data_IF_774517746401
#
_entry.id   IF_774517746401
#
_cell.length_a   1.000
_cell.length_b   1.000
_cell.length_c   1.000
_cell.angle_alpha   90.00
_cell.angle_beta   90.00
_cell.angle_gamma   90.00
#
_symmetry.space_group_name_H-M   'P 1'
#
loop_
_entity.id
_entity.type
_entity.pdbx_description
1 polymer ?
#
# COMPACT_ATOMS: atom_id res chain seq x y z
N UNK A 1 15.59 -18.54 64.71
CA UNK A 1 16.15 -17.43 64.23
C UNK A 1 16.60 -17.64 62.65
N UNK A 2 16.33 -16.37 61.71
CA UNK A 2 16.48 -16.39 60.48
C UNK A 2 15.53 -17.79 59.19
N UNK A 3 14.82 -17.02 59.29
CA UNK A 3 14.33 -17.10 57.64
C UNK A 3 15.14 -16.37 56.36
N UNK A 4 15.64 -17.36 55.17
CA UNK A 4 15.69 -16.76 54.46
C UNK A 4 15.19 -16.68 52.72
N UNK A 5 14.44 -15.58 52.60
CA UNK A 5 13.57 -15.80 51.30
C UNK A 5 14.52 -16.57 50.07
N UNK A 6 14.31 -17.04 49.31
CA UNK A 6 14.54 -17.29 48.20
C UNK A 6 13.59 -16.84 47.01
N UNK A 7 14.24 -15.52 46.25
CA UNK A 7 13.62 -15.21 45.29
C UNK A 7 13.66 -15.79 43.85
N UNK A 8 12.46 -15.90 43.59
CA UNK A 8 12.31 -16.72 41.96
C UNK A 8 12.58 -15.77 41.24
N UNK A 9 13.73 -15.44 40.57
CA UNK A 9 14.11 -15.14 39.38
C UNK A 9 15.78 -15.60 38.65
N UNK A 10 15.49 -16.66 37.83
CA UNK A 10 16.12 -17.16 36.84
C UNK A 10 15.31 -18.39 36.46
N UNK A 11 14.38 -18.20 35.53
CA UNK A 11 14.04 -20.12 35.25
C UNK A 11 13.48 -19.90 34.13
N UNK A 12 14.22 -19.48 32.87
CA UNK A 12 13.26 -19.71 31.39
C UNK A 12 14.21 -19.38 30.36
N UNK A 13 15.74 -19.96 30.98
CA UNK A 13 16.71 -20.08 29.69
C UNK A 13 17.53 -21.36 30.18
N UNK A 14 16.97 -22.64 29.61
CA UNK A 14 17.67 -24.27 29.33
C UNK A 14 16.39 -24.72 28.64
N UNK A 15 16.15 -25.08 27.54
CA UNK A 15 15.44 -26.33 26.33
C UNK A 15 14.88 -25.82 25.71
N UNK A 16 15.65 -26.16 24.31
CA UNK A 16 15.05 -26.22 22.36
C UNK A 16 16.79 -26.28 21.92
N UNK A 17 17.61 -27.17 22.61
CA UNK A 17 18.64 -27.70 21.56
C UNK A 17 18.71 -29.95 22.22
N UNK A 18 17.67 -29.77 21.19
CA UNK A 18 17.59 -31.52 20.76
C UNK A 18 18.16 -32.14 19.49
N UNK A 19 19.58 -31.97 19.09
CA UNK A 19 19.84 -32.44 17.35
C UNK A 19 19.07 -34.06 17.07
N UNK A 20 18.38 -34.04 16.41
CA UNK A 20 17.92 -35.33 15.90
C UNK A 20 18.53 -35.73 14.97
N UNK A 21 19.71 -36.22 14.52
CA UNK A 21 20.09 -36.60 13.29
C UNK A 21 19.40 -37.64 12.90
N UNK A 22 18.50 -37.77 11.85
CA UNK A 22 18.01 -38.90 11.34
C UNK A 22 18.80 -39.11 9.91
N UNK A 23 19.44 -40.39 9.50
CA UNK A 23 19.98 -40.43 8.25
C UNK A 23 18.92 -40.46 7.07
N UNK A 24 18.89 -39.29 6.18
CA UNK A 24 18.00 -39.01 5.21
C UNK A 24 17.97 -40.33 4.04
N UNK A 25 17.10 -41.20 4.50
CA UNK A 25 16.90 -42.04 3.24
C UNK A 25 16.65 -41.39 1.61
N UNK A 26 17.89 -41.39 1.15
CA UNK A 26 17.55 -40.69 -0.49
C UNK A 26 16.71 -41.79 -1.57
N UNK A 27 15.22 -41.44 -1.38
CA UNK A 27 14.75 -41.75 -2.48
C UNK A 27 14.80 -40.66 -3.86
N UNK A 28 15.66 -41.69 -4.86
CA UNK A 28 15.70 -41.50 -5.87
C UNK A 28 14.80 -41.55 -6.68
N UNK A 29 13.13 -40.80 -6.67
CA UNK A 29 12.39 -41.19 -7.12
C UNK A 29 12.21 -40.14 -8.44
N UNK A 30 12.68 -39.81 -9.69
CA UNK A 30 13.02 -39.72 -11.04
C UNK A 30 11.32 -39.89 -11.18
N UNK A 31 10.66 -39.78 -11.03
CA UNK A 31 9.24 -39.47 -11.63
C UNK A 31 9.69 -37.75 -12.47
N UNK A 32 9.29 -37.99 -13.48
CA UNK A 32 8.83 -36.55 -13.65
C UNK A 32 7.93 -35.95 -13.62
N UNK A 33 7.76 -35.17 -13.20
CA UNK A 33 7.02 -34.60 -12.18
C UNK A 33 5.77 -33.76 -13.11
N UNK A 34 4.58 -33.97 -13.21
CA UNK A 34 3.63 -33.17 -13.93
C UNK A 34 2.97 -32.39 -12.97
N UNK A 35 4.29 -31.63 -12.54
CA UNK A 35 3.63 -30.67 -11.57
C UNK A 35 4.22 -29.43 -12.23
N UNK A 36 2.74 -28.51 -13.11
CA UNK A 36 2.88 -27.21 -13.19
C UNK A 36 3.23 -26.10 -12.09
N UNK A 37 3.89 -25.55 -12.07
CA UNK A 37 4.27 -24.14 -11.38
C UNK A 37 3.01 -23.53 -11.48
N UNK A 38 2.04 -22.83 -10.34
CA UNK A 38 1.16 -21.89 -10.68
C UNK A 38 1.52 -20.60 -10.70
N UNK A 39 1.09 -19.59 -11.71
CA UNK A 39 1.88 -18.55 -12.25
C UNK A 39 0.57 -17.46 -11.57
N UNK A 40 1.21 -16.36 -11.27
CA UNK A 40 -0.08 -14.94 -11.45
C UNK A 40 -0.07 -14.58 -12.22
N UNK A 41 -1.33 -14.45 -13.11
CA UNK A 41 -1.57 -13.85 -14.45
C UNK A 41 -0.81 -12.02 -14.13
N UNK A 42 -0.36 -11.31 -15.14
CA UNK A 42 -0.23 -10.31 -15.05
C UNK A 42 0.91 -9.69 -14.14
N UNK A 43 1.94 -10.94 -13.57
CA UNK A 43 2.89 -10.86 -13.03
C UNK A 43 4.31 -11.24 -13.65
N UNK A 44 5.67 -10.43 -13.42
CA UNK A 44 6.74 -10.69 -13.86
C UNK A 44 8.06 -10.61 -12.92
N UNK A 45 8.99 -11.20 -12.86
CA UNK A 45 10.45 -11.06 -11.65
C UNK A 45 11.65 -10.64 -12.95
N UNK A 46 12.06 -10.02 -12.17
CA UNK A 46 13.49 -9.23 -12.42
C UNK A 46 14.71 -9.04 -11.50
N UNK A 47 15.48 -9.04 -12.54
CA UNK A 47 16.44 -8.97 -11.53
C UNK A 47 17.09 -7.56 -11.43
N UNK A 48 17.62 -7.39 -10.45
CA UNK A 48 18.30 -6.03 -10.52
C UNK A 48 19.78 -6.08 -9.12
N UNK A 49 21.12 -5.97 -9.85
CA UNK A 49 22.37 -5.69 -8.60
C UNK A 49 22.41 -4.34 -8.52
N UNK A 50 22.44 -3.77 -7.14
CA UNK A 50 22.62 -3.10 -6.81
C UNK A 50 24.48 -2.77 -6.72
N UNK A 51 24.62 -1.08 -6.95
CA UNK A 51 26.03 -1.10 -6.82
C UNK A 51 26.07 -0.56 -5.55
N UNK A 52 24.76 0.44 -5.01
CA UNK A 52 24.97 1.27 -3.43
C UNK A 52 24.85 0.17 -2.34
N UNK A 53 24.73 -1.62 -2.75
CA UNK A 53 24.73 -2.39 -1.58
C UNK A 53 25.75 -3.44 -2.64
N UNK A 54 27.07 -2.95 -2.64
CA UNK A 54 28.12 -3.82 -3.29
C UNK A 54 27.71 -5.29 -3.78
N UNK A 55 27.01 -5.39 -4.78
CA UNK A 55 26.73 -5.92 -5.79
C UNK A 55 25.54 -7.01 -5.38
N UNK A 56 24.61 -6.65 -4.00
CA UNK A 56 23.51 -7.88 -3.58
C UNK A 56 22.64 -7.67 -4.67
N UNK A 57 21.98 -8.81 -4.71
CA UNK A 57 21.24 -8.91 -5.69
C UNK A 57 19.75 -9.00 -5.38
N UNK A 58 18.72 -8.41 -5.87
CA UNK A 58 17.18 -7.97 -5.92
C UNK A 58 16.57 -8.63 -6.59
N UNK A 59 16.16 -9.21 -6.23
CA UNK A 59 14.41 -9.93 -7.53
C UNK A 59 13.40 -9.11 -7.03
N UNK A 60 13.14 -8.32 -7.83
CA UNK A 60 11.79 -7.44 -8.15
C UNK A 60 11.01 -8.07 -9.21
N UNK A 61 9.79 -8.48 -8.15
CA UNK A 61 8.09 -8.67 -8.65
C UNK A 61 7.47 -7.62 -9.12
N UNK A 62 7.08 -7.88 -10.64
CA UNK A 62 6.03 -6.61 -10.72
C UNK A 62 4.54 -7.11 -11.24
N UNK A 63 3.36 -6.48 -10.53
CA UNK A 63 2.44 -6.92 -11.50
C UNK A 63 1.87 -5.26 -11.42
N UNK A 64 1.22 -6.05 -13.24
CA UNK A 64 0.69 -4.73 -14.32
C UNK A 64 -1.31 -4.97 -14.19
N UNK A 65 -1.59 -3.76 -14.01
CA UNK A 65 -2.74 -3.63 -14.06
C UNK A 65 -3.42 -3.89 -15.56
N UNK A 66 -4.80 -4.89 -15.37
CA UNK A 66 -4.86 -5.69 -17.07
C UNK A 66 -5.17 -4.67 -17.49
N UNK A 67 -5.04 -3.54 -18.20
CA UNK A 67 -4.92 -2.93 -19.40
C UNK A 67 -3.85 -2.26 -19.61
N UNK A 68 -2.76 -2.56 -18.97
CA UNK A 68 -1.48 -1.85 -19.22
C UNK A 68 -1.36 -1.43 -20.57
N UNK A 69 -1.27 -2.37 -21.47
CA UNK A 69 -0.41 -2.76 -23.05
C UNK A 69 -1.70 -1.41 -23.57
N UNK A 70 -2.89 -1.23 -23.35
CA UNK A 70 -3.95 -1.07 -24.06
C UNK A 70 -4.32 1.00 -24.18
N UNK A 71 -3.27 1.71 -23.27
CA UNK A 71 -3.39 3.08 -23.00
C UNK A 71 -1.62 3.87 -22.59
N UNK A 72 -1.46 4.73 -23.05
CA UNK A 72 -0.45 5.34 -22.49
C UNK A 72 -0.60 5.78 -21.03
N UNK A 73 -1.34 5.67 -20.25
CA UNK A 73 -1.38 6.08 -19.01
C UNK A 73 0.05 5.94 -18.11
N UNK A 74 0.46 7.27 -17.45
CA UNK A 74 1.03 6.35 -16.00
C UNK A 74 0.19 6.30 -14.44
N UNK A 75 0.81 4.72 -14.40
CA UNK A 75 0.10 4.87 -13.32
C UNK A 75 0.95 4.85 -11.61
N UNK A 76 -0.34 5.33 -10.76
CA UNK A 76 0.86 4.93 -9.17
C UNK A 76 1.28 3.64 -9.41
N UNK A 77 2.12 3.75 -8.30
CA UNK A 77 3.40 2.55 -7.89
C UNK A 77 3.46 2.05 -6.47
N UNK A 78 3.14 0.61 -6.54
CA UNK A 78 2.99 0.46 -5.04
C UNK A 78 4.40 -0.31 -4.33
N UNK A 79 5.44 0.36 -4.36
CA UNK A 79 6.97 -0.85 -3.54
C UNK A 79 6.32 -1.16 -2.08
N UNK A 80 6.42 -2.56 -2.24
CA UNK A 80 5.89 -3.39 -1.11
C UNK A 80 7.65 -4.32 -0.79
N UNK A 81 7.57 -4.02 0.31
CA UNK A 81 8.64 -4.52 1.09
C UNK A 81 8.34 -6.04 1.66
N UNK A 82 9.12 -7.21 1.81
CA UNK A 82 9.15 -8.53 2.32
C UNK A 82 7.89 -9.06 1.29
N UNK A 83 8.50 -9.14 -0.08
CA UNK A 83 7.64 -9.60 -1.07
C UNK A 83 7.55 -11.00 -1.51
N UNK A 84 8.49 -11.90 -1.20
CA UNK A 84 8.71 -12.86 -0.80
C UNK A 84 7.69 -13.33 -0.22
N UNK A 85 7.08 -12.89 1.10
CA UNK A 85 5.69 -13.59 1.58
C UNK A 85 4.73 -12.58 0.85
N UNK A 86 4.67 -11.79 1.20
CA UNK A 86 3.76 -10.83 0.84
C UNK A 86 3.00 -10.27 -0.51
N UNK A 87 3.57 -10.98 -1.66
CA UNK A 87 3.27 -10.26 -3.04
C UNK A 87 2.23 -10.96 -3.63
N UNK A 88 1.75 -12.44 -3.09
CA UNK A 88 0.64 -13.05 -3.67
C UNK A 88 -0.36 -12.64 -2.85
N UNK A 89 -0.48 -12.27 -1.73
CA UNK A 89 -1.13 -11.33 -0.74
C UNK A 89 -1.72 -10.00 -1.36
N UNK A 90 -0.50 -9.40 -1.89
CA UNK A 90 -1.39 -7.99 -2.03
C UNK A 90 -1.50 -7.70 -3.75
N UNK A 91 -0.99 -8.73 -4.33
CA UNK A 91 -1.73 -8.70 -5.57
C UNK A 91 -2.87 -9.41 -5.48
N UNK A 92 -3.34 -9.92 -4.55
CA UNK A 92 -5.08 -10.75 -4.56
C UNK A 92 -6.12 -9.49 -4.03
N UNK A 93 -5.49 -8.81 -2.84
CA UNK A 93 -5.78 -7.54 -2.32
C UNK A 93 -5.90 -7.04 -3.36
N UNK A 94 -5.10 -6.63 -4.14
CA UNK A 94 -5.58 -5.43 -5.33
C UNK A 94 -6.53 -5.58 -6.41
N UNK A 95 -6.34 -6.74 -6.89
CA UNK A 95 -7.31 -7.80 -7.82
C UNK A 95 -9.02 -7.46 -6.87
N UNK A 96 -9.19 -7.61 -5.92
CA UNK A 96 -10.63 -7.09 -5.33
C UNK A 96 -10.51 -5.78 -4.96
N UNK A 97 -9.93 -4.89 -4.64
CA UNK A 97 -10.07 -3.31 -3.97
C UNK A 97 -10.20 -2.65 -5.66
N UNK A 98 -9.34 -3.08 -7.02
CA UNK A 98 -9.78 -2.57 -8.31
C UNK A 98 -11.19 -3.03 -8.61
N UNK A 99 -11.41 -4.18 -8.59
CA UNK A 99 -13.00 -4.62 -9.08
C UNK A 99 -14.21 -3.78 -8.76
N UNK A 100 -13.87 -3.55 -6.84
CA UNK A 100 -15.06 -2.83 -6.27
C UNK A 100 -14.92 -1.08 -6.04
N UNK A 101 -13.82 -0.69 -6.83
CA UNK A 101 -13.38 1.01 -7.22
C UNK A 101 -12.86 1.68 -5.97
N UNK A 102 -12.51 0.45 -5.21
CA UNK A 102 -11.41 1.38 -4.00
C UNK A 102 -10.11 2.02 -4.51
N UNK A 103 -9.62 1.47 -5.25
CA UNK A 103 -8.49 1.55 -5.92
C UNK A 103 -8.31 1.86 -7.25
N UNK A 104 -7.21 2.84 -7.24
CA UNK A 104 -7.37 2.72 -9.18
C UNK A 104 -6.29 1.90 -9.57
N UNK A 105 -6.03 1.69 -11.32
CA UNK A 105 -5.06 1.18 -11.58
C UNK A 105 -3.80 0.96 -11.27
N UNK A 106 -2.71 0.45 -10.71
CA UNK A 106 -1.65 0.81 -9.97
C UNK A 106 -0.55 -0.52 -10.30
N UNK A 107 0.56 -0.36 -10.63
CA UNK A 107 1.82 -1.17 -10.65
C UNK A 107 1.85 -1.33 -9.59
N UNK A 108 2.52 -2.49 -8.74
CA UNK A 108 2.88 -3.12 -7.53
C UNK A 108 4.57 -3.65 -7.85
N UNK A 109 4.86 -3.14 -7.32
CA UNK A 109 6.90 -3.67 -6.85
C UNK A 109 6.77 -3.88 -6.15
N UNK A 110 7.00 -5.54 -6.06
CA UNK A 110 7.70 -5.97 -4.45
C UNK A 110 9.36 -6.43 -4.56
N UNK A 111 9.54 -5.87 -3.70
CA UNK A 111 10.86 -5.87 -3.27
C UNK A 111 11.09 -7.52 -2.47
N UNK A 112 12.43 -7.95 -2.86
CA UNK A 112 12.83 -9.32 -2.32
C UNK A 112 14.43 -9.33 -3.00
N UNK A 113 15.05 -10.35 -2.05
CA UNK A 113 16.39 -10.30 -2.35
C UNK A 113 16.60 -11.28 -3.58
N UNK A 114 17.54 -11.44 -3.65
CA UNK A 114 17.99 -12.82 -5.26
C UNK A 114 19.25 -13.28 -5.21
N UNK A 115 19.80 -13.81 -5.63
CA UNK A 115 21.03 -14.48 -5.52
C UNK A 115 21.03 -16.19 -5.56
N UNK A 116 21.90 -16.95 -4.80
CA UNK A 116 21.93 -18.24 -4.45
C UNK A 116 21.49 -18.45 -3.15
N UNK A 117 20.21 -19.37 -3.17
CA UNK A 117 19.75 -19.77 -1.90
C UNK A 117 19.88 -18.30 -0.77
N UNK A 118 19.21 -17.06 -0.78
CA UNK A 118 19.19 -15.99 -0.30
C UNK A 118 18.64 -15.92 1.40
N UNK A 119 19.06 -16.15 2.49
CA UNK A 119 18.35 -15.50 4.04
C UNK A 119 17.88 -14.42 4.03
N UNK A 120 16.71 -14.51 3.89
CA UNK A 120 15.49 -13.28 3.90
C UNK A 120 15.59 -12.87 5.37
N UNK A 121 16.07 -13.78 6.32
CA UNK A 121 15.34 -13.26 7.73
C UNK A 121 16.92 -12.24 8.04
N UNK A 122 18.48 -12.71 7.23
CA UNK A 122 19.41 -11.66 7.52
C UNK A 122 19.91 -10.51 6.34
N UNK A 123 19.06 -10.75 5.60
CA UNK A 123 18.97 -9.87 4.78
C UNK A 123 17.99 -8.33 4.53
N UNK A 124 17.01 -8.88 5.43
CA UNK A 124 15.77 -7.51 5.83
C UNK A 124 16.39 -6.80 7.32
N UNK A 125 17.18 -7.92 8.32
CA UNK A 125 17.53 -6.93 9.35
C UNK A 125 18.48 -6.20 8.74
N UNK A 126 19.22 -6.65 7.98
CA UNK A 126 20.22 -5.71 7.51
C UNK A 126 19.85 -4.26 6.89
N UNK A 127 19.22 -4.50 5.45
CA UNK A 127 18.52 -3.25 5.03
C UNK A 127 17.51 -2.45 5.60
N UNK A 128 16.47 -3.36 6.69
CA UNK A 128 15.34 -2.64 7.17
C UNK A 128 15.43 -1.86 8.42
N UNK A 129 17.03 -1.90 9.19
CA UNK A 129 17.23 -1.33 10.31
C UNK A 129 17.79 0.01 10.46
N UNK A 130 17.56 0.92 10.78
CA UNK A 130 18.26 2.37 10.79
C UNK A 130 19.78 2.38 11.64
N UNK A 131 20.51 1.09 12.87
CA UNK A 131 21.69 1.43 13.26
C UNK A 131 21.90 -0.18 13.62
N UNK A 132 23.24 -0.26 13.26
CA UNK A 132 24.15 -1.46 13.99
C UNK A 132 24.22 -1.48 15.41
N UNK A 133 23.26 -3.06 15.78
CA UNK A 133 23.51 -3.12 17.10
C UNK A 133 24.91 -3.56 17.84
N UNK A 134 25.88 -3.25 16.87
CA UNK A 134 27.34 -3.56 17.22
C UNK A 134 27.56 -4.67 16.43
N UNK A 135 26.57 -5.66 15.68
CA UNK A 135 26.45 -7.34 15.67
C UNK A 135 26.98 -7.31 14.21
N UNK A 136 28.00 -6.38 13.88
CA UNK A 136 28.47 -6.49 11.85
C UNK A 136 27.74 -6.09 11.17
N UNK A 137 28.03 -6.52 9.62
CA UNK A 137 26.67 -5.98 8.86
C UNK A 137 26.04 -6.43 8.22
N UNK A 138 25.31 -6.95 9.48
CA UNK A 138 24.08 -7.76 9.35
C UNK A 138 22.76 -6.86 9.94
N UNK A 139 23.16 -5.53 10.47
CA UNK A 139 22.04 -4.77 10.60
C UNK A 139 22.81 -2.91 10.23
N UNK A 140 21.64 -2.07 10.54
CA UNK A 140 22.05 -0.85 10.16
C UNK A 140 22.05 -0.29 9.08
N UNK A 141 22.05 -0.85 7.61
CA UNK A 141 21.90 -0.39 6.12
C UNK A 141 20.94 -0.15 5.95
N UNK A 142 20.08 0.60 6.58
CA UNK A 142 18.53 1.32 6.28
C UNK A 142 18.78 2.58 5.10
N UNK A 143 20.04 3.05 5.54
CA UNK A 143 20.14 4.47 4.75
C UNK A 143 20.70 4.12 3.13
N UNK A 144 21.34 3.14 3.41
CA UNK A 144 22.00 2.76 1.89
C UNK A 144 20.84 1.55 1.14
N UNK A 145 19.68 1.43 2.00
CA UNK A 145 19.14 0.67 1.38
C UNK A 145 17.54 1.59 0.36
N UNK A 146 17.41 2.91 1.33
CA UNK A 146 16.66 4.18 1.29
C UNK A 146 17.21 4.54 0.21
N UNK A 147 18.63 4.64 -0.16
CA UNK A 147 19.43 5.27 -1.51
C UNK A 147 19.54 4.60 -2.63
N UNK A 148 19.39 3.11 -2.46
CA UNK A 148 19.15 2.11 -3.62
C UNK A 148 17.41 2.46 -4.03
N UNK A 149 16.83 2.47 -3.12
CA UNK A 149 15.43 2.06 -3.65
C UNK A 149 14.98 3.45 -4.33
N UNK A 150 15.59 4.95 -4.26
CA UNK A 150 15.52 6.63 -4.88
C UNK A 150 16.71 6.17 -6.16
N UNK A 151 18.09 5.81 -5.88
CA UNK A 151 18.80 5.81 -6.94
C UNK A 151 18.76 4.94 -7.88
N UNK A 152 18.91 3.60 -7.80
CA UNK A 152 18.85 2.20 -8.52
C UNK A 152 17.66 1.90 -8.88
N UNK A 153 16.61 1.39 -7.72
CA UNK A 153 15.47 0.60 -8.46
C UNK A 153 14.21 1.43 -9.13
N UNK A 154 14.25 2.61 -8.35
CA UNK A 154 13.03 3.47 -8.67
C UNK A 154 13.35 4.31 -10.07
N UNK A 155 14.62 4.67 -10.50
CA UNK A 155 14.72 4.78 -11.76
C UNK A 155 14.83 3.57 -12.99
N UNK A 156 15.10 2.29 -12.24
CA UNK A 156 14.84 1.00 -12.98
C UNK A 156 13.57 0.76 -13.23
N UNK A 157 12.57 0.91 -12.83
CA UNK A 157 11.42 0.79 -12.98
C UNK A 157 10.54 2.07 -13.53
N UNK A 158 10.86 3.37 -13.51
CA UNK A 158 10.39 4.35 -14.28
C UNK A 158 11.03 4.03 -15.78
N UNK A 159 12.00 3.48 -15.87
CA UNK A 159 12.47 3.86 -17.24
C UNK A 159 12.04 2.08 -17.93
N UNK A 160 11.20 1.42 -17.36
CA UNK A 160 10.71 0.15 -17.70
C UNK A 160 9.54 -0.05 -17.77
N UNK A 161 8.67 0.82 -17.37
CA UNK A 161 7.29 1.20 -16.80
C UNK A 161 6.38 2.44 -16.57
N UNK A 162 5.69 2.94 -17.22
CA UNK A 162 4.68 3.91 -17.09
C UNK A 162 4.50 4.05 -15.54
N UNK A 163 5.31 4.73 -14.80
CA UNK A 163 4.56 4.86 -13.59
C UNK A 163 4.85 6.54 -13.42
N UNK A 164 3.93 7.03 -12.27
CA UNK A 164 3.78 8.22 -11.79
C UNK A 164 4.75 8.62 -10.63
N UNK A 165 5.57 9.28 -11.01
CA UNK A 165 6.77 10.27 -10.03
C UNK A 165 6.26 10.41 -8.64
N UNK A 166 4.80 11.25 -8.89
CA UNK A 166 4.74 11.93 -7.67
C UNK A 166 3.15 10.80 -7.25
N UNK A 167 3.35 9.61 -7.10
CA UNK A 167 2.54 8.94 -6.58
C UNK A 167 2.97 7.69 -6.42
N UNK A 168 3.75 7.69 -5.54
CA UNK A 168 4.71 6.38 -5.48
C UNK A 168 3.57 5.76 -3.64
N UNK A 169 3.85 4.80 -2.97
CA UNK A 169 3.35 4.32 -2.04
C UNK A 169 4.77 3.26 -1.55
N UNK A 170 4.57 3.27 -0.26
CA UNK A 170 5.64 2.38 0.47
C UNK A 170 5.06 1.57 1.31
N UNK A 171 4.91 -0.28 1.43
CA UNK A 171 4.34 -0.83 2.10
C UNK A 171 5.14 -1.68 2.79
N UNK A 172 4.70 -1.60 4.29
CA UNK A 172 5.69 -2.80 5.14
C UNK A 172 5.23 -3.19 5.94
N UNK A 173 6.12 -3.85 7.00
CA UNK A 173 5.06 -5.02 7.98
C UNK A 173 6.39 -5.21 9.18
N UNK A 174 6.26 -5.07 10.57
CA UNK A 174 7.38 -5.58 11.47
C UNK A 174 8.54 -4.56 11.06
N UNK A 175 9.40 -5.34 11.24
CA UNK A 175 10.89 -4.25 10.54
C UNK A 175 10.74 -4.04 9.27
N UNK A 176 10.44 -4.49 8.36
CA UNK A 176 9.43 -3.60 7.11
C UNK A 176 8.48 -2.38 7.54
N UNK A 177 7.69 -2.40 8.43
CA UNK A 177 7.11 -0.87 9.13
C UNK A 177 8.01 -0.08 9.87
N UNK A 178 9.45 -0.71 10.34
CA UNK A 178 10.22 0.50 10.95
C UNK A 178 11.08 0.88 10.12
N UNK A 179 11.31 0.27 8.57
CA UNK A 179 12.23 1.08 7.73
C UNK A 179 11.09 1.95 7.07
N UNK A 180 9.58 1.52 7.06
CA UNK A 180 8.90 2.58 6.22
C UNK A 180 8.96 3.92 7.06
N UNK A 181 8.77 3.84 8.19
CA UNK A 181 8.81 5.23 9.14
C UNK A 181 10.09 5.78 9.27
N UNK A 182 11.17 4.96 8.80
CA UNK A 182 12.80 5.31 8.42
C UNK A 182 12.77 6.23 7.20
N UNK A 183 12.12 5.71 6.33
CA UNK A 183 11.78 6.24 5.26
C UNK A 183 11.22 7.23 5.06
N UNK A 184 10.08 7.56 5.55
CA UNK A 184 9.05 8.65 5.84
C UNK A 184 9.63 10.16 6.76
N UNK A 185 10.64 9.76 7.58
CA UNK A 185 11.65 10.81 7.88
C UNK A 185 12.59 11.24 7.20
N UNK A 186 13.38 10.19 6.65
CA UNK A 186 14.66 10.07 6.41
C UNK A 186 14.66 10.69 4.02
N UNK A 187 13.25 10.40 3.67
CA UNK A 187 12.85 10.91 2.52
C UNK A 187 11.38 11.24 2.25
N UNK A 188 10.81 12.59 3.40
CA UNK A 188 9.47 12.27 3.08
C UNK A 188 8.77 13.20 1.53
N UNK A 189 9.71 13.61 0.90
CA UNK A 189 9.57 14.11 -0.60
C UNK A 189 9.26 12.75 -1.23
N UNK A 190 9.79 11.59 -0.98
CA UNK A 190 9.93 10.84 -2.28
C UNK A 190 8.85 9.77 -2.27
N UNK A 191 8.16 9.40 -1.03
CA UNK A 191 6.96 8.77 -1.11
C UNK A 191 5.42 9.79 -0.36
N UNK A 192 4.48 9.99 -1.25
CA UNK A 192 3.17 10.08 -0.90
C UNK A 192 2.36 10.01 0.13
N UNK A 193 2.67 8.20 -0.08
CA UNK A 193 1.91 7.59 0.78
C UNK A 193 2.69 6.26 1.30
N UNK A 194 1.81 6.02 3.17
CA UNK A 194 2.74 5.12 3.44
C UNK A 194 1.79 3.73 4.15
N UNK A 195 1.73 3.06 3.79
CA UNK A 195 1.09 1.57 4.64
C UNK A 195 1.78 0.83 5.18
N UNK A 196 1.81 0.88 6.75
CA UNK A 196 2.08 0.14 7.64
C UNK A 196 1.52 -0.64 8.49
N UNK A 197 1.86 -1.70 8.80
CA UNK A 197 1.11 -3.27 9.73
C UNK A 197 2.16 -3.64 11.31
N UNK A 198 2.40 -2.99 12.25
CA UNK A 198 2.53 -3.27 13.23
C UNK A 198 4.01 -3.43 13.80
N UNK A 199 4.18 -2.13 13.25
CA UNK A 199 6.05 -1.42 13.31
C UNK A 199 6.83 -2.04 14.26
N UNK A 200 8.15 -2.27 13.76
CA UNK A 200 8.87 -2.96 15.08
C UNK A 200 9.49 -1.59 15.73
N UNK A 201 8.62 -0.24 16.24
CA UNK A 201 9.36 0.86 17.07
C UNK A 201 9.87 0.71 18.45
N UNK A 202 9.92 -0.43 19.09
CA UNK A 202 10.81 -0.62 19.65
C UNK A 202 12.50 -1.10 19.79
N UNK A 203 12.40 -0.97 18.45
CA UNK A 203 13.73 -1.98 17.52
C UNK A 203 14.89 -0.57 18.28
N UNK A 204 16.23 -1.59 18.61
CA UNK A 204 17.12 -0.32 19.24
C UNK A 204 16.65 0.63 20.21
N UNK A 205 16.34 0.33 21.12
CA UNK A 205 16.05 1.18 22.02
C UNK A 205 15.04 2.17 21.63
N UNK A 206 14.10 2.33 21.12
CA UNK A 206 13.28 3.74 20.42
C UNK A 206 13.53 4.36 19.50
N UNK A 207 15.00 3.51 18.79
CA UNK A 207 15.73 4.47 18.03
C UNK A 207 14.98 5.65 16.76
N UNK A 208 13.74 5.04 16.27
CA UNK A 208 12.86 5.57 15.59
C UNK A 208 12.25 6.77 16.01
N UNK A 209 12.05 6.87 17.14
CA UNK A 209 11.89 8.25 18.49
C UNK A 209 12.84 9.31 17.89
N UNK A 210 14.20 9.20 18.19
CA UNK A 210 14.91 10.03 17.90
C UNK A 210 15.52 10.39 16.24
N UNK A 211 14.60 9.41 15.52
CA UNK A 211 14.89 10.17 14.17
C UNK A 211 13.31 10.92 13.98
N UNK A 212 12.31 10.96 14.20
CA UNK A 212 11.59 11.46 14.27
C UNK A 212 11.66 12.69 14.86
N UNK A 213 12.16 13.04 16.07
CA UNK A 213 12.31 14.45 16.83
C UNK A 213 13.45 14.80 15.88
N UNK A 214 14.53 14.03 15.23
CA UNK A 214 15.94 15.00 14.61
C UNK A 214 14.83 15.61 13.36
N UNK A 215 13.65 15.03 12.73
CA UNK A 215 12.92 15.42 11.25
C UNK A 215 12.44 16.98 12.14
N UNK A 216 11.30 16.53 13.55
CA UNK A 216 10.62 17.43 13.71
C UNK A 216 11.37 18.91 14.27
N UNK A 217 12.47 18.82 14.70
CA UNK A 217 13.28 19.64 15.23
C UNK A 217 13.37 20.98 13.86
N UNK A 218 13.51 20.02 12.55
CA UNK A 218 14.28 20.69 11.35
C UNK A 218 12.68 21.37 10.70
N UNK A 219 11.70 20.52 10.27
CA UNK A 219 10.22 20.14 9.92
C UNK A 219 8.80 19.97 10.36
N UNK A 220 8.50 20.58 10.05
CA UNK A 220 7.17 20.72 11.00
C UNK A 220 6.08 20.24 9.80
N UNK A 221 6.28 20.15 8.35
CA UNK A 221 5.44 19.96 7.44
C UNK A 221 5.76 18.65 7.35
N UNK A 222 4.72 17.31 7.09
CA UNK A 222 5.19 16.48 6.37
C UNK A 222 3.58 15.51 5.89
N UNK A 223 3.63 16.13 4.15
CA UNK A 223 2.45 16.16 3.15
C UNK A 223 2.46 14.76 2.64
N UNK A 224 2.20 14.12 3.79
CA UNK A 224 1.73 12.58 2.95
C UNK A 224 0.40 11.98 3.45
N UNK A 225 -0.26 11.01 3.11
CA UNK A 225 -1.06 9.99 3.71
C UNK A 225 -0.16 8.71 4.28
N UNK A 226 -0.61 8.63 6.06
CA UNK A 226 0.04 7.30 6.39
C UNK A 226 -1.06 6.68 6.96
N UNK A 227 -0.82 5.26 6.92
CA UNK A 227 -1.98 4.44 7.45
C UNK A 227 -1.02 3.62 8.22
N UNK A 228 -1.09 3.00 9.45
CA UNK A 228 -0.79 2.43 10.37
C UNK A 228 -1.89 1.43 11.14
N UNK A 229 -1.53 -0.02 11.73
CA UNK A 229 -2.05 -0.54 12.18
C UNK A 229 -1.71 -1.53 13.04
N UNK A 230 -1.99 -1.93 14.02
CA UNK A 230 -1.71 -3.20 14.74
C UNK A 230 -2.28 -4.21 15.02
N UNK A 231 -1.74 -5.41 15.51
CA UNK A 231 -3.11 -6.31 16.12
C UNK A 231 -3.38 -5.94 17.75
N UNK A 232 -4.68 -6.68 18.14
CA UNK A 232 -5.16 -6.49 19.34
C UNK A 232 -4.43 -7.25 20.57
N UNK A 233 -3.87 -8.57 19.57
CA UNK A 233 -3.48 -9.61 20.54
C UNK A 233 -1.71 -9.03 20.60
N UNK A 234 -1.40 -7.96 20.16
CA UNK A 234 0.50 -7.60 20.39
C UNK A 234 0.08 -6.71 21.71
N UNK A 235 1.60 -5.83 21.66
CA UNK A 235 1.34 -4.90 22.81
C UNK A 235 0.74 -3.53 21.87
N UNK A 236 -0.59 -3.08 22.02
CA UNK A 236 -1.56 -2.20 22.08
C UNK A 236 -0.52 -0.75 22.59
N UNK A 237 -0.31 -0.92 23.66
CA UNK A 237 0.65 0.40 24.67
C UNK A 237 1.53 1.22 23.48
N UNK A 238 2.65 0.08 23.49
CA UNK A 238 3.85 0.26 22.11
C UNK A 238 3.57 1.05 21.05
N UNK A 239 2.48 0.43 20.69
CA UNK A 239 1.74 0.84 19.42
C UNK A 239 0.92 2.53 19.41
N UNK A 240 0.30 2.60 20.27
CA UNK A 240 -0.41 3.81 20.90
C UNK A 240 0.53 5.14 21.21
N UNK A 241 1.36 4.31 21.96
CA UNK A 241 2.92 5.61 22.64
C UNK A 241 3.05 6.21 21.01
N UNK A 242 3.87 5.24 20.00
CA UNK A 242 4.22 6.34 19.26
C UNK A 242 3.00 6.40 18.52
N UNK A 243 1.91 6.36 17.79
CA UNK A 243 0.88 6.98 17.85
C UNK A 243 0.54 8.44 18.44
N UNK A 244 0.35 8.57 19.36
CA UNK A 244 0.05 9.58 20.33
C UNK A 244 1.24 10.41 20.51
N UNK A 245 2.70 9.95 19.75
CA UNK A 245 3.74 10.93 19.92
C UNK A 245 3.64 11.33 18.79
N UNK A 246 3.45 10.65 17.25
CA UNK A 246 3.05 11.59 15.64
C UNK A 246 2.02 12.44 16.42
N UNK A 247 0.96 11.85 16.89
CA UNK A 247 -0.22 12.94 16.45
C UNK A 247 0.27 14.28 17.19
N UNK A 248 0.96 14.13 18.60
CA UNK A 248 1.08 15.50 18.85
C UNK A 248 1.86 16.25 18.58
N UNK A 249 2.55 15.71 17.67
CA UNK A 249 3.47 17.06 16.80
C UNK A 249 2.55 17.69 15.74
N UNK A 250 1.32 17.54 15.61
CA UNK A 250 0.48 18.49 14.63
C UNK A 250 1.29 18.32 13.37
N UNK A 251 2.04 17.83 12.61
CA UNK A 251 2.57 18.05 11.37
C UNK A 251 1.40 18.41 10.09
N UNK A 252 2.13 19.69 9.96
CA UNK A 252 1.16 20.54 8.49
C UNK A 252 1.28 19.59 7.31
N UNK A 253 -0.07 19.33 7.26
CA UNK A 253 -0.13 18.20 5.76
C UNK A 253 -0.26 16.41 5.80
N UNK A 254 0.14 16.54 7.40
CA UNK A 254 0.08 14.80 7.77
C UNK A 254 -1.56 14.33 7.90
N UNK A 255 -1.93 13.25 7.05
CA UNK A 255 -3.32 12.85 6.98
C UNK A 255 -2.88 11.44 7.55
N UNK A 256 -2.73 11.20 8.55
CA UNK A 256 -3.29 10.33 9.52
C UNK A 256 -4.28 9.09 9.84
N UNK A 257 -3.83 7.83 9.49
CA UNK A 257 -5.34 6.94 9.69
C UNK A 257 -4.41 5.43 10.83
N UNK A 258 -5.47 5.75 11.78
CA UNK A 258 -4.28 4.18 12.52
C UNK A 258 -5.62 3.34 13.14
N UNK A 259 -4.66 2.29 13.09
CA UNK A 259 -6.04 1.10 13.30
C UNK A 259 -5.75 -0.01 14.34
N UNK A 260 -6.38 -0.07 15.69
CA UNK A 260 -6.01 -1.50 16.17
C UNK A 260 -7.02 -2.81 16.06
N UNK A 261 -6.76 -3.93 15.10
CA UNK A 261 -7.73 -5.14 14.69
C UNK A 261 -7.76 -5.74 15.64
N UNK A 262 -9.04 -6.27 15.33
CA UNK A 262 -9.85 -6.95 16.47
C UNK A 262 -9.39 -8.84 16.34
N UNK A 263 -9.23 -9.16 16.82
CA UNK A 263 -8.80 -10.51 17.04
C UNK A 263 -7.26 -11.29 16.10
N UNK A 264 -6.19 -10.36 15.97
CA UNK A 264 -5.56 -10.33 15.18
C UNK A 264 -4.23 -9.84 15.62
N UNK A 265 -3.25 -11.11 15.21
CA UNK A 265 -2.00 -11.31 15.90
C UNK A 265 -1.02 -10.66 15.08
N UNK A 266 0.07 -10.34 15.06
CA UNK A 266 1.61 -10.04 14.58
C UNK A 266 1.18 -10.24 12.88
N UNK A 267 1.47 -11.29 12.34
CA UNK A 267 1.41 -11.78 10.66
C UNK A 267 -0.02 -11.02 10.29
N UNK A 268 -1.14 -11.42 11.19
CA UNK A 268 -2.13 -11.71 10.72
C UNK A 268 -2.74 -9.94 10.43
N UNK A 269 -1.86 -8.96 10.76
CA UNK A 269 -2.21 -7.51 10.50
C UNK A 269 -2.16 -7.29 8.90
N UNK A 270 -1.18 -8.36 8.61
CA UNK A 270 -1.27 -7.86 6.73
C UNK A 270 -2.59 -7.84 6.04
N UNK A 271 -3.23 -9.02 5.93
CA UNK A 271 -4.02 -8.85 5.20
C UNK A 271 -4.99 -7.62 5.59
N UNK A 272 -5.33 -7.41 6.63
CA UNK A 272 -6.54 -6.43 6.81
C UNK A 272 -5.98 -4.84 6.58
N UNK A 273 -4.90 -5.01 7.63
CA UNK A 273 -4.25 -3.55 7.36
C UNK A 273 -4.06 -3.70 6.12
N UNK A 274 -2.93 -4.12 4.86
CA UNK A 274 -2.87 -3.42 3.94
C UNK A 274 -4.00 -3.24 2.96
N UNK A 275 -5.34 -4.19 2.94
CA UNK A 275 -6.59 -3.75 2.75
C UNK A 275 -6.83 -2.20 3.19
N UNK A 276 -7.33 -2.00 4.06
CA UNK A 276 -7.67 -1.00 4.37
C UNK A 276 -6.60 0.26 4.05
N UNK A 277 -5.61 0.19 4.78
CA UNK A 277 -4.62 1.10 4.39
C UNK A 277 -4.47 1.40 2.71
N UNK A 278 -4.20 0.51 1.68
CA UNK A 278 -4.32 1.09 0.60
C UNK A 278 -5.78 1.74 -0.07
N UNK A 279 -7.17 1.26 0.51
CA UNK A 279 -8.37 2.14 0.21
C UNK A 279 -8.04 3.52 0.91
N UNK A 280 -7.55 3.74 2.02
CA UNK A 280 -7.00 4.84 2.59
C UNK A 280 -5.81 5.80 2.20
N UNK A 281 -5.15 5.63 0.95
CA UNK A 281 -4.46 6.49 0.98
C UNK A 281 -4.58 6.51 -0.41
N UNK A 282 -5.69 5.82 -1.46
CA UNK A 282 -6.26 6.10 -2.61
C UNK A 282 -7.41 6.38 -2.35
N UNK A 283 -8.07 6.35 -1.26
CA UNK A 283 -9.16 7.46 -0.84
C UNK A 283 -9.49 8.96 -1.78
N UNK A 284 -10.39 8.89 -2.58
CA UNK A 284 -10.76 9.81 -3.96
C UNK A 284 -11.33 10.86 -2.42
N UNK A 285 -11.01 12.53 -2.46
CA UNK A 285 -11.75 13.08 -1.62
C UNK A 285 -12.39 13.91 -2.79
N UNK A 286 -13.63 13.31 -2.23
CA UNK A 286 -15.10 14.39 -3.27
C UNK A 286 -14.72 15.71 -3.34
N UNK A 287 -14.76 16.69 -4.31
CA UNK A 287 -14.75 17.89 -4.18
C UNK A 287 -16.14 18.60 -4.24
N UNK A 288 -16.49 19.48 -3.43
CA UNK A 288 -17.73 20.26 -2.82
C UNK A 288 -18.17 21.47 -4.30
N UNK A 289 -18.89 21.24 -4.84
CA UNK A 289 -19.69 21.80 -6.13
C UNK A 289 -21.25 22.47 -6.07
N UNK A 290 -21.15 23.38 -6.21
CA UNK A 290 -22.39 24.76 -5.75
C UNK A 290 -23.27 23.91 -6.83
N UNK A 291 -24.47 24.55 -6.47
CA UNK A 291 -25.78 24.03 -7.05
C UNK A 291 -26.00 24.87 -8.43
N UNK A 292 -25.04 25.63 -8.97
CA UNK A 292 -25.15 26.42 -9.91
C UNK A 292 -24.24 25.79 -10.44
N UNK A 293 -22.78 25.03 -10.48
CA UNK A 293 -21.80 24.18 -11.08
C UNK A 293 -22.74 22.84 -11.15
N UNK A 294 -23.71 22.50 -10.30
CA UNK A 294 -24.28 21.12 -10.94
C UNK A 294 -25.11 21.38 -11.87
N UNK A 295 -25.88 22.57 -11.75
CA UNK A 295 -27.01 22.63 -12.79
C UNK A 295 -26.88 22.17 -14.00
N UNK A 296 -25.87 22.37 -14.58
CA UNK A 296 -25.78 21.83 -16.19
C UNK A 296 -25.72 20.33 -16.81
N UNK A 297 -25.66 19.34 -15.67
CA UNK A 297 -25.69 17.85 -15.44
C UNK A 297 -26.94 17.07 -14.77
N UNK A 298 -27.91 18.45 -14.46
CA UNK A 298 -29.42 17.74 -14.33
C UNK A 298 -29.64 17.54 -15.57
N UNK A 299 -30.79 16.69 -15.68
CA UNK A 299 -31.34 15.82 -17.01
C UNK A 299 -31.77 14.56 -17.75
N UNK A 300 -32.24 14.26 -18.31
CA UNK A 300 -32.12 12.81 -18.28
C UNK A 300 -31.11 12.32 -19.72
N UNK A 301 -31.09 10.68 -19.41
CA UNK A 301 -29.68 10.34 -20.04
C UNK A 301 -30.45 9.07 -20.75
N UNK A 302 -30.11 9.20 -21.73
CA UNK A 302 -30.20 7.43 -22.46
C UNK A 302 -28.86 6.73 -22.36
N UNK A 303 -28.45 5.53 -21.91
CA UNK A 303 -27.55 4.67 -21.63
C UNK A 303 -27.99 3.52 -22.63
N UNK A 304 -27.75 3.18 -23.63
CA UNK A 304 -28.64 2.38 -24.65
C UNK A 304 -29.66 2.23 -24.49
N UNK A 305 -30.55 2.11 -24.42
CA UNK A 305 -32.01 1.37 -23.93
C UNK A 305 -32.79 1.85 -22.75
N UNK A 306 -31.85 1.84 -22.00
CA UNK A 306 -31.94 2.67 -20.53
C UNK A 306 -32.43 4.01 -20.28
N UNK A 307 -33.31 4.71 -19.36
CA UNK A 307 -33.00 5.92 -19.15
C UNK A 307 -32.46 6.20 -17.73
N UNK A 308 -31.87 7.00 -17.28
CA UNK A 308 -30.77 7.81 -16.00
C UNK A 308 -31.58 9.04 -16.06
N UNK A 309 -31.87 9.41 -14.85
CA UNK A 309 -31.95 10.83 -14.17
C UNK A 309 -31.28 10.89 -13.70
N UNK A 310 -30.80 12.12 -13.80
CA UNK A 310 -30.27 12.67 -12.91
C UNK A 310 -30.61 14.23 -12.46
N UNK A 311 -31.08 14.28 -11.17
CA UNK A 311 -31.38 15.58 -10.44
C UNK A 311 -29.90 15.85 -8.90
N UNK A 312 -30.31 17.15 -8.89
CA UNK A 312 -29.73 17.66 -7.42
C UNK A 312 -30.55 17.44 -6.49
N UNK A 313 -29.96 16.83 -5.27
CA UNK A 313 -30.66 16.31 -4.23
C UNK A 313 -29.60 16.55 -2.93
N UNK A 314 -29.72 17.62 -2.03
CA UNK A 314 -28.51 17.79 -0.73
C UNK A 314 -27.51 18.22 -1.46
N UNK A 315 -27.15 18.89 -2.22
CA UNK A 315 -26.25 19.48 -2.84
C UNK A 315 -25.21 18.66 -3.73
N UNK A 316 -25.75 17.56 -4.33
CA UNK A 316 -24.89 16.56 -4.74
C UNK A 316 -25.68 16.15 -5.95
N UNK A 317 -25.07 15.35 -7.04
CA UNK A 317 -25.93 14.81 -7.84
C UNK A 317 -26.27 13.55 -7.51
N UNK A 318 -27.76 12.89 -7.96
CA UNK A 318 -28.44 11.96 -7.84
C UNK A 318 -29.02 11.37 -9.16
N UNK A 319 -28.28 10.43 -9.05
CA UNK A 319 -28.53 9.51 -10.63
C UNK A 319 -30.03 8.21 -9.70
N UNK A 320 -30.72 8.50 -10.67
CA UNK A 320 -32.24 7.87 -10.51
C UNK A 320 -32.41 6.61 -11.77
N UNK A 321 -32.51 5.30 -11.47
CA UNK A 321 -32.23 4.64 -12.72
C UNK A 321 -34.37 4.31 -13.26
N UNK A 322 -34.11 3.32 -14.07
CA UNK A 322 -35.34 2.96 -14.33
C UNK A 322 -36.25 2.47 -13.10
N UNK A 323 -36.45 1.60 -12.33
CA UNK A 323 -36.30 1.33 -10.87
C UNK A 323 -36.38 1.92 -10.02
N UNK A 324 -36.52 4.01 -9.97
CA UNK A 324 -36.08 4.69 -9.09
C UNK A 324 -35.04 4.52 -7.96
N UNK A 325 -34.39 3.42 -8.08
CA UNK A 325 -33.31 2.99 -7.31
C UNK A 325 -32.52 4.57 -7.65
N UNK A 326 -32.00 5.40 -6.00
CA UNK A 326 -31.18 6.54 -6.04
C UNK A 326 -30.01 5.94 -5.67
N UNK A 327 -28.91 6.64 -6.72
CA UNK A 327 -27.55 6.76 -6.28
C UNK A 327 -26.74 8.28 -6.04
N UNK A 328 -26.53 8.45 -4.76
CA UNK A 328 -25.55 9.54 -4.95
C UNK A 328 -24.07 9.71 -5.86
N UNK A 329 -24.04 10.63 -6.76
CA UNK A 329 -22.84 10.99 -7.46
C UNK A 329 -21.68 12.01 -6.92
N UNK A 330 -20.32 11.57 -6.28
CA UNK A 330 -19.89 12.35 -5.47
C UNK A 330 -18.66 12.74 -6.74
N UNK A 331 -17.92 14.32 -6.59
CA UNK A 331 -17.25 14.86 -7.82
C UNK A 331 -16.21 14.56 -7.19
N UNK A 332 -15.64 14.38 -8.33
CA UNK A 332 -13.93 13.87 -8.47
C UNK A 332 -13.49 15.41 -9.14
N UNK A 333 -13.99 15.73 -10.38
CA UNK A 333 -14.05 17.57 -10.89
C UNK A 333 -15.11 18.19 -11.28
N UNK A 334 -14.96 19.21 -11.53
CA UNK A 334 -16.13 20.27 -12.04
C UNK A 334 -17.07 19.13 -13.01
N UNK A 335 -16.51 17.65 -13.47
CA UNK A 335 -16.84 17.27 -14.88
C UNK A 335 -17.29 15.98 -14.49
N UNK A 336 -16.08 15.37 -13.70
CA UNK A 336 -15.98 13.89 -13.40
C UNK A 336 -16.26 13.45 -12.22
N UNK A 337 -17.45 12.66 -11.87
CA UNK A 337 -18.32 11.71 -10.77
C UNK A 337 -18.20 10.56 -10.49
N UNK A 338 -17.93 10.10 -9.64
CA UNK A 338 -17.89 8.47 -8.84
C UNK A 338 -18.72 8.08 -8.08
N UNK A 339 -19.57 6.57 -8.19
CA UNK A 339 -19.45 6.22 -6.84
C UNK A 339 -18.79 5.66 -5.91
N UNK A 340 -18.70 6.10 -4.57
CA UNK A 340 -17.96 5.39 -3.62
C UNK A 340 -18.06 4.45 -3.34
N UNK A 341 -17.14 3.23 -3.57
CA UNK A 341 -17.15 2.10 -2.99
C UNK A 341 -18.15 1.31 -4.30
N UNK A 342 -18.30 1.87 -5.60
CA UNK A 342 -18.03 0.93 -6.59
C UNK A 342 -17.21 1.31 -8.26
N UNK A 343 -17.07 0.39 -8.60
CA UNK A 343 -16.48 0.69 -10.16
C UNK A 343 -17.13 1.34 -10.96
N UNK A 344 -17.72 2.83 -11.17
CA UNK A 344 -18.82 3.07 -11.56
C UNK A 344 -18.28 4.95 -11.57
N UNK A 345 -17.99 5.49 -12.76
CA UNK A 345 -16.95 6.58 -13.27
C UNK A 345 -17.98 7.30 -14.24
N UNK A 346 -18.39 8.65 -13.95
CA UNK A 346 -19.23 9.74 -15.49
C UNK A 346 -17.91 10.71 -15.51
N UNK A 347 -18.05 10.73 -16.67
CA UNK A 347 -17.00 11.52 -17.71
C UNK A 347 -17.86 12.41 -18.04
N UNK A 348 -18.66 13.81 -17.76
CA UNK A 348 -19.35 14.58 -18.84
C UNK A 348 -18.73 15.39 -19.22
N UNK A 349 -19.22 15.29 -20.96
CA UNK A 349 -18.81 15.98 -22.08
C UNK A 349 -19.69 16.90 -22.48
N UNK A 350 -19.04 17.52 -22.99
CA UNK A 350 -19.80 19.61 -23.31
C UNK A 350 -19.53 19.02 -24.98
N UNK A 351 -20.73 19.42 -25.95
CA UNK A 351 -20.83 19.71 -27.43
C UNK A 351 -19.83 20.91 -27.20
N UNK A 352 -20.04 21.36 -28.91
CA UNK A 352 -19.59 22.47 -29.59
C UNK A 352 -19.83 24.10 -28.61
N UNK A 353 -21.07 23.71 -28.93
CA UNK A 353 -21.99 25.30 -27.94
C UNK A 353 -21.86 25.63 -26.22
N UNK A 354 -21.02 23.89 -25.85
CA UNK A 354 -20.30 24.26 -24.27
C UNK A 354 -21.62 23.78 -23.31
N UNK A 355 -22.68 23.10 -24.17
CA UNK A 355 -23.66 22.44 -23.58
C UNK A 355 -23.62 20.87 -22.85
N UNK A 356 -23.98 20.81 -21.60
CA UNK A 356 -23.77 19.12 -21.60
C UNK A 356 -24.46 18.55 -22.54
N UNK A 357 -23.89 17.70 -23.55
CA UNK A 357 -23.99 16.60 -24.58
C UNK A 357 -24.56 15.26 -24.13
N UNK A 358 -23.69 14.58 -22.71
CA UNK A 358 -24.03 13.13 -22.57
C UNK A 358 -22.80 13.15 -21.19
N UNK A 359 -22.45 11.40 -20.99
CA UNK A 359 -21.36 11.26 -19.95
C UNK A 359 -20.95 9.93 -20.57
N UNK A 360 -19.25 9.62 -21.01
CA UNK A 360 -19.03 8.37 -20.68
C UNK A 360 -19.09 8.22 -18.98
N UNK A 361 -19.76 6.66 -19.31
CA UNK A 361 -19.77 5.70 -18.19
C UNK A 361 -18.54 4.94 -18.56
N UNK A 362 -17.95 4.86 -17.25
CA UNK A 362 -16.92 4.03 -17.03
C UNK A 362 -17.74 2.67 -16.13
N UNK A 363 -17.38 1.55 -16.38
CA UNK A 363 -17.62 0.21 -15.70
C UNK A 363 -16.47 -0.38 -16.01
N UNK A 364 -16.14 -1.65 -14.72
CA UNK A 364 -15.24 -2.45 -15.17
C UNK A 364 -15.33 -3.48 -16.15
N UNK A 365 -16.53 -3.17 -16.90
CA UNK A 365 -16.46 -4.36 -18.11
C UNK A 365 -16.18 -3.14 -19.42
N UNK A 366 -16.21 -2.14 -19.40
CA UNK A 366 -15.94 -0.93 -20.73
C UNK A 366 -16.30 0.08 -19.57
N UNK A 367 -16.36 0.92 -21.42
CA UNK A 367 -17.08 2.26 -21.44
C UNK A 367 -18.24 2.22 -22.46
N UNK A 368 -19.02 3.45 -21.65
CA UNK A 368 -20.22 3.44 -22.49
C UNK A 368 -20.84 4.57 -22.51
N UNK A 369 -21.16 5.57 -23.57
CA UNK A 369 -21.64 6.94 -23.72
C UNK A 369 -23.36 6.99 -23.48
N UNK A 370 -23.52 7.44 -22.29
CA UNK A 370 -25.07 7.99 -22.19
C UNK A 370 -24.97 9.49 -22.48
N UNK A 371 -26.12 9.31 -23.70
CA UNK A 371 -26.34 10.91 -24.48
C UNK A 371 -27.79 11.47 -23.69
N UNK A 372 -27.56 12.83 -23.40
CA UNK A 372 -28.67 13.60 -22.67
C UNK A 372 -29.63 13.92 -23.89
N UNK A 373 -30.70 13.90 -23.40
CA UNK A 373 -31.96 14.36 -23.78
C UNK A 373 -32.04 15.33 -23.77
N UNK A 374 -32.52 16.40 -24.75
CA UNK A 374 -33.36 17.43 -25.26
C UNK A 374 -34.03 18.01 -24.52
#
# INVERSE_FOLDING_TARGET
>A
MKRALLNLSSLLVFLFFIIFLSPSFAQNNTTASNVLTVAIAGTQQLKLTSKIILGQEYSVQVNLPGHYSDTSKKFPVIYLLDSQWDFPLVSGIYGGQYYDGFMPEAIIVGITWGGENPNYGQLRARDFTPTNLGQGAQFGNAANFLTFIQQELTPFIEANYRVSKNNRTLMGSSLGGLFTLYALFKAPDFFQNYVLTSPATPWDQDVIYKIEQEYWDKNKTLPVRLYMATGDAEDVAIFNKWVNTVKGRKYTGLNLQTKVLENIGHSGTKPIGYTQGLQWVFKKTPVSLTATQLKPYVGTYLLDKEVLKIVIENNALVGIDAQNHKTVLAAETEKDFFVPGRFLFLHFQKDQANQVAGFQLEQFEGVTFAKKKE
#
